data_IF_981214959348
#
_entry.id   IF_981214959348
#
_cell.length_a   1.000
_cell.length_b   1.000
_cell.length_c   1.000
_cell.angle_alpha   90.00
_cell.angle_beta   90.00
_cell.angle_gamma   90.00
#
_symmetry.space_group_name_H-M   'P 1'
#
loop_
_entity.id
_entity.type
_entity.pdbx_description
1 polymer ?
#
# COMPACT_ATOMS: atom_id res chain seq x y z
N UNK A 1 11.88 -3.71 14.01
CA UNK A 1 11.77 -4.02 12.22
C UNK A 1 13.03 -3.85 12.35
N UNK A 2 13.93 -4.72 11.70
CA UNK A 2 15.39 -4.90 11.26
C UNK A 2 14.76 -4.12 9.45
N UNK A 3 15.27 -3.49 8.64
CA UNK A 3 15.06 -3.19 7.82
C UNK A 3 14.67 -4.14 6.86
N UNK A 4 15.53 -5.74 6.91
CA UNK A 4 15.06 -6.55 5.87
C UNK A 4 13.76 -7.12 6.12
N UNK A 5 13.53 -7.51 7.40
CA UNK A 5 11.86 -7.34 7.97
C UNK A 5 11.24 -6.68 6.87
N UNK A 6 11.03 -5.18 7.41
CA UNK A 6 10.53 -3.94 6.63
C UNK A 6 10.62 -4.04 5.01
N UNK A 7 11.59 -4.73 4.38
CA UNK A 7 11.86 -5.47 2.70
C UNK A 7 11.07 -6.11 2.40
N UNK A 8 10.56 -7.13 3.17
CA UNK A 8 10.14 -8.87 3.21
C UNK A 8 8.77 -7.85 3.41
N UNK A 9 7.98 -7.58 4.33
CA UNK A 9 6.48 -7.26 3.98
C UNK A 9 6.33 -6.23 2.92
N UNK A 10 6.74 -5.57 2.81
CA UNK A 10 6.58 -4.35 1.15
C UNK A 10 6.45 -5.59 0.10
N UNK A 11 6.82 -7.09 0.14
CA UNK A 11 6.72 -7.54 -1.08
C UNK A 11 5.38 -8.19 -1.00
N UNK A 12 4.75 -8.28 0.34
CA UNK A 12 3.68 -9.65 0.37
C UNK A 12 2.20 -8.46 -0.52
N UNK A 13 2.56 -7.21 -1.13
CA UNK A 13 0.93 -7.31 -1.70
C UNK A 13 1.21 -7.56 -3.28
N UNK A 14 -0.24 -7.63 -3.65
CA UNK A 14 -0.46 -8.33 -4.77
C UNK A 14 -0.02 -7.59 -6.02
N UNK A 15 0.59 -6.84 -6.50
CA UNK A 15 1.10 -6.49 -7.02
C UNK A 15 2.91 -6.19 -6.97
N UNK A 16 3.60 -7.46 -5.68
CA UNK A 16 4.48 -7.80 -5.82
C UNK A 16 5.47 -6.26 -5.09
N UNK A 17 4.73 -5.47 -5.08
CA UNK A 17 5.35 -4.23 -4.36
C UNK A 17 4.78 -3.33 -3.78
N UNK A 18 5.09 -2.94 -2.46
CA UNK A 18 4.08 -1.51 -1.99
C UNK A 18 4.55 -0.70 -2.37
N UNK A 19 3.52 0.59 -2.57
CA UNK A 19 3.74 2.11 -3.42
C UNK A 19 4.74 3.00 -2.53
N UNK A 20 5.75 2.92 -3.61
CA UNK A 20 6.29 4.13 -3.48
C UNK A 20 6.06 5.66 -2.48
N UNK A 21 7.03 6.58 -2.47
CA UNK A 21 6.90 8.14 -2.20
C UNK A 21 6.01 8.58 -3.48
N UNK A 22 6.77 7.86 -4.32
CA UNK A 22 6.37 8.08 -5.88
C UNK A 22 5.15 8.64 -6.61
N UNK A 23 4.65 6.75 -5.95
CA UNK A 23 3.23 6.69 -6.55
C UNK A 23 2.18 7.29 -5.65
N UNK A 24 2.57 7.68 -4.46
CA UNK A 24 1.54 8.88 -3.78
C UNK A 24 1.69 10.13 -4.41
N UNK A 25 2.53 10.88 -4.51
CA UNK A 25 3.03 11.96 -5.25
C UNK A 25 2.44 12.15 -6.40
N UNK A 26 2.22 11.30 -7.51
CA UNK A 26 2.02 10.84 -8.52
C UNK A 26 0.39 10.77 -8.91
N UNK A 27 -0.22 10.06 -7.78
CA UNK A 27 -1.58 9.93 -6.97
C UNK A 27 -2.48 11.24 -6.63
N UNK A 28 -1.76 11.99 -5.73
CA UNK A 28 -1.87 13.15 -5.60
C UNK A 28 -2.37 14.33 -6.70
N UNK A 29 -1.17 14.23 -7.80
CA UNK A 29 -1.28 14.93 -8.62
C UNK A 29 -2.41 14.61 -9.66
N UNK A 30 -2.64 13.38 -10.10
CA UNK A 30 -3.88 12.98 -10.42
C UNK A 30 -5.24 13.16 -9.95
N UNK A 31 -5.45 13.49 -8.59
CA UNK A 31 -6.07 13.85 -7.69
C UNK A 31 -6.69 15.33 -8.11
N UNK A 32 -5.61 16.38 -8.10
CA UNK A 32 -5.67 17.51 -8.35
C UNK A 32 -6.14 17.87 -10.04
N UNK A 33 -5.78 16.93 -11.01
CA UNK A 33 -5.83 17.53 -12.20
C UNK A 33 -7.61 16.90 -12.52
N UNK A 34 -8.01 16.24 -11.81
CA UNK A 34 -9.27 15.78 -11.77
C UNK A 34 -10.26 16.47 -10.90
N UNK A 35 -10.95 17.61 -11.01
CA UNK A 35 -12.00 18.61 -10.38
C UNK A 35 -13.28 17.51 -9.88
N UNK A 36 -13.89 16.79 -10.78
CA UNK A 36 -14.87 15.43 -10.93
C UNK A 36 -14.60 14.75 -9.86
N UNK A 37 -13.82 14.02 -8.86
CA UNK A 37 -13.28 13.39 -8.16
C UNK A 37 -13.28 14.17 -6.82
N UNK A 38 -14.26 13.71 -5.85
CA UNK A 38 -14.20 14.09 -4.71
C UNK A 38 -14.81 13.23 -3.70
N UNK A 39 -14.97 13.34 -2.54
CA UNK A 39 -15.89 12.25 -1.33
C UNK A 39 -15.28 11.12 -1.87
N UNK A 40 -14.42 10.94 -2.32
CA UNK A 40 -13.55 9.53 -2.00
C UNK A 40 -12.32 9.17 -1.74
N UNK A 41 -11.93 7.47 -1.86
CA UNK A 41 -10.61 7.28 -0.90
C UNK A 41 -9.88 6.54 -2.15
N UNK A 42 -8.57 7.45 -2.43
CA UNK A 42 -8.27 6.50 -3.51
C UNK A 42 -6.78 5.49 -2.85
N UNK A 43 -6.97 4.46 -2.98
CA UNK A 43 -6.07 3.59 -2.03
C UNK A 43 -4.90 3.49 -3.26
N UNK A 44 -3.34 3.73 -2.56
CA UNK A 44 -2.29 3.59 -3.29
C UNK A 44 -1.33 2.30 -2.07
N UNK A 45 -1.83 1.22 -2.54
CA UNK A 45 -1.27 0.29 -1.84
C UNK A 45 -0.57 -1.02 -1.98
N UNK A 46 -0.72 -1.01 -3.16
CA UNK A 46 0.17 -2.39 -3.81
C UNK A 46 -1.06 -3.42 -4.44
N UNK A 47 -2.61 -2.72 -3.70
CA UNK A 47 -3.31 -4.27 -3.34
C UNK A 47 -3.74 -4.61 -2.08
N UNK A 48 -2.64 -4.06 -1.22
CA UNK A 48 -2.62 -4.82 0.40
C UNK A 48 -3.85 -4.77 0.85
N UNK A 49 -4.72 -3.81 0.36
CA UNK A 49 -5.85 -4.09 1.35
C UNK A 49 -7.29 -5.09 0.52
N UNK A 50 -6.86 -5.92 -0.26
CA UNK A 50 -7.48 -6.77 -1.16
C UNK A 50 -6.90 -8.21 -0.43
N UNK A 51 -6.07 -8.08 0.11
CA UNK A 51 -5.78 -9.20 1.20
C UNK A 51 -6.20 -9.75 2.35
N UNK A 52 -6.51 -10.48 2.33
CA UNK A 52 -7.80 -11.47 3.54
C UNK A 52 -6.56 -11.54 4.74
N UNK A 53 -6.52 -10.62 5.31
CA UNK A 53 -5.43 -10.75 6.55
C UNK A 53 -6.08 -11.94 7.42
N UNK A 54 -5.58 -12.92 8.18
CA UNK A 54 -6.51 -13.07 9.75
C UNK A 54 -5.61 -11.71 10.65
N UNK A 55 -6.65 -11.48 11.31
CA UNK A 55 -6.66 -10.69 12.43
C UNK A 55 -5.11 -10.21 12.93
N UNK A 56 -4.48 -10.79 13.35
CA UNK A 56 -3.22 -10.37 13.79
C UNK A 56 -2.32 -9.99 12.89
N UNK A 57 -2.36 -9.36 11.68
CA UNK A 57 -1.09 -9.03 10.73
C UNK A 57 0.36 -8.48 11.47
N UNK A 58 0.04 -7.58 12.55
CA UNK A 58 0.65 -6.97 13.17
C UNK A 58 1.98 -7.93 13.85
N UNK A 59 1.66 -9.08 14.13
CA UNK A 59 2.29 -10.33 15.00
C UNK A 59 2.97 -11.15 13.97
N UNK A 60 2.74 -11.44 12.79
CA UNK A 60 3.16 -12.48 12.06
C UNK A 60 4.74 -12.64 12.36
N UNK A 61 4.98 -14.09 12.80
CA UNK A 61 6.53 -14.12 12.95
C UNK A 61 6.47 -14.89 11.68
N UNK A 62 7.51 -14.67 11.26
CA UNK A 62 8.09 -14.91 9.76
C UNK A 62 9.18 -16.08 10.14
N UNK A 63 8.80 -17.05 10.33
CA UNK A 63 9.90 -18.55 10.62
C UNK A 63 10.05 -18.70 9.40
#
# INVERSE_FOLDING_TARGET
LSDEQFAVLHQISPLGRSSTAADVAATVKFALENGSITGTTLLVDGGQHLMQFERDFSLMDLT
#
